data_IF_533111411423
#
_entry.id   IF_533111411423
#
_cell.length_a   1.000
_cell.length_b   1.000
_cell.length_c   1.000
_cell.angle_alpha   90.00
_cell.angle_beta   90.00
_cell.angle_gamma   90.00
#
_symmetry.space_group_name_H-M   'P 1'
#
loop_
_entity.id
_entity.type
_entity.pdbx_description
1 polymer ?
#
# COMPACT_ATOMS: atom_id res chain seq x y z
N UNK A 1 -10.12 -8.62 -2.77
CA UNK A 1 -9.72 -9.19 -1.64
C UNK A 1 -10.05 -9.70 -0.39
N UNK A 2 -11.95 -9.48 -0.55
CA UNK A 2 -12.67 -10.04 0.46
C UNK A 2 -12.95 -11.58 0.50
N UNK A 3 -13.10 -12.25 -0.51
CA UNK A 3 -13.26 -13.24 -1.03
C UNK A 3 -12.11 -14.43 -0.76
N UNK A 4 -10.68 -14.19 -1.29
CA UNK A 4 -9.28 -14.47 -0.79
C UNK A 4 -9.36 -14.19 0.84
N UNK A 5 -9.13 -13.45 1.07
CA UNK A 5 -9.58 -13.18 2.93
C UNK A 5 -10.41 -14.14 3.56
N UNK A 6 -11.35 -14.17 3.24
CA UNK A 6 -12.56 -15.24 3.91
C UNK A 6 -12.20 -16.96 3.93
N UNK A 7 -11.54 -17.24 2.07
CA UNK A 7 -11.39 -18.56 2.15
C UNK A 7 -10.31 -18.67 2.85
N UNK A 8 -9.00 -17.55 3.22
CA UNK A 8 -7.72 -18.02 3.76
C UNK A 8 -8.29 -18.38 4.91
N UNK A 9 -9.43 -17.70 6.01
CA UNK A 9 -9.21 -18.01 7.31
C UNK A 9 -10.44 -18.89 7.24
N UNK A 10 -11.31 -20.02 6.19
CA UNK A 10 -12.10 -20.60 6.61
C UNK A 10 -11.35 -22.12 7.20
N UNK A 11 -10.43 -22.80 6.33
CA UNK A 11 -9.94 -23.90 6.62
C UNK A 11 -8.46 -24.21 6.43
N UNK A 12 -7.62 -24.90 6.42
CA UNK A 12 -6.31 -24.73 5.89
C UNK A 12 -6.12 -25.52 4.89
N UNK A 13 -6.87 -25.99 4.15
CA UNK A 13 -7.04 -26.28 2.44
C UNK A 13 -7.46 -24.83 1.81
N UNK A 14 -8.36 -24.11 2.34
CA UNK A 14 -8.87 -22.42 1.71
C UNK A 14 -7.75 -22.25 1.74
N UNK A 15 -6.72 -21.95 2.98
CA UNK A 15 -5.29 -20.72 3.13
C UNK A 15 -4.58 -21.24 2.00
N UNK A 16 -4.05 -22.75 2.06
CA UNK A 16 -3.67 -23.80 0.99
C UNK A 16 -3.72 -22.87 -0.79
N UNK A 17 -5.12 -22.63 -0.71
CA UNK A 17 -5.71 -22.59 -1.93
C UNK A 17 -5.42 -20.72 -2.25
N UNK A 18 -5.73 -20.46 -1.52
CA UNK A 18 -5.14 -18.65 -1.52
C UNK A 18 -3.60 -18.49 -1.86
N UNK A 19 -2.92 -19.54 -0.66
CA UNK A 19 -1.32 -19.06 -1.54
C UNK A 19 -0.78 -19.80 -2.54
N UNK A 20 -1.59 -20.91 -3.16
CA UNK A 20 -1.56 -21.50 -4.76
C UNK A 20 -1.83 -20.27 -5.49
N UNK A 21 -3.09 -19.92 -5.53
CA UNK A 21 -3.38 -18.81 -6.83
C UNK A 21 -2.51 -17.49 -6.20
N UNK A 22 -1.75 -16.99 -5.22
CA UNK A 22 -0.83 -15.75 -5.31
C UNK A 22 0.33 -16.14 -5.74
N UNK A 23 0.43 -17.44 -6.21
CA UNK A 23 2.29 -17.72 -7.07
C UNK A 23 1.47 -17.16 -8.24
N UNK A 24 0.92 -16.85 -9.07
CA UNK A 24 0.14 -16.51 -10.17
C UNK A 24 1.06 -14.84 -10.45
N UNK A 25 1.79 -14.53 -11.34
CA UNK A 25 2.39 -13.24 -11.63
C UNK A 25 1.36 -12.30 -11.61
N UNK A 26 0.02 -12.34 -12.30
CA UNK A 26 -0.98 -11.44 -12.61
C UNK A 26 -1.78 -11.27 -10.98
N UNK A 27 -1.40 -11.80 -10.28
CA UNK A 27 -2.28 -12.62 -8.96
C UNK A 27 -1.30 -11.27 -7.84
N UNK A 28 -0.06 -11.31 -8.00
CA UNK A 28 1.13 -10.89 -7.33
C UNK A 28 1.23 -9.37 -7.78
N UNK A 29 0.71 -8.95 -9.41
CA UNK A 29 0.95 -7.48 -10.00
C UNK A 29 -1.25 -6.94 -9.29
N UNK A 30 -1.66 -7.61 -9.26
CA UNK A 30 -2.59 -6.81 -9.00
C UNK A 30 -2.70 -6.91 -7.13
N UNK A 31 -1.92 -7.27 -6.22
CA UNK A 31 -1.97 -7.10 -4.96
C UNK A 31 -0.89 -5.71 -4.53
N UNK A 32 0.13 -6.01 -5.78
CA UNK A 32 1.54 -5.19 -5.46
C UNK A 32 0.39 -3.63 -5.83
N UNK A 33 -0.28 -3.57 -7.06
CA UNK A 33 -1.30 -2.41 -7.34
C UNK A 33 -1.76 -2.06 -6.34
N UNK A 34 -2.52 -2.29 -5.81
CA UNK A 34 -3.80 -2.30 -4.71
C UNK A 34 -2.85 -2.13 -3.44
N UNK A 35 -2.14 -2.82 -3.01
CA UNK A 35 -0.99 -2.30 -1.60
C UNK A 35 -0.45 -0.87 -2.16
N UNK A 36 -0.08 -0.76 -3.46
CA UNK A 36 1.03 0.69 -4.00
C UNK A 36 -0.12 1.91 -3.90
N UNK A 37 -1.43 1.80 -4.19
CA UNK A 37 -2.25 2.86 -3.76
C UNK A 37 -2.82 3.12 -2.29
N UNK A 38 -3.07 1.99 -1.72
CA UNK A 38 -3.01 2.18 -0.12
C UNK A 38 -1.90 2.72 0.87
N UNK A 39 -0.92 2.38 0.00
CA UNK A 39 0.30 2.98 0.43
C UNK A 39 0.57 4.49 0.36
N UNK A 40 0.59 4.47 -0.96
CA UNK A 40 0.19 6.61 -1.77
C UNK A 40 -0.67 6.77 -0.53
N UNK A 41 -2.03 6.49 -0.41
CA UNK A 41 -2.82 7.10 0.17
C UNK A 41 -2.22 6.94 2.06
N UNK A 42 -1.65 6.27 2.69
CA UNK A 42 -2.05 6.16 3.62
C UNK A 42 0.03 7.13 4.15
N UNK A 43 0.34 7.55 3.14
CA UNK A 43 1.40 8.70 3.45
C UNK A 43 0.85 9.95 3.36
N UNK A 44 0.02 9.72 2.33
CA UNK A 44 -0.75 11.08 1.77
C UNK A 44 -1.22 11.32 3.27
N UNK A 45 -2.33 10.71 4.20
CA UNK A 45 -3.12 11.02 4.69
C UNK A 45 -2.00 11.21 6.17
N UNK A 46 -0.84 10.78 6.54
CA UNK A 46 0.17 11.25 7.71
C UNK A 46 0.15 12.62 7.33
N UNK A 47 0.62 12.93 6.23
CA UNK A 47 0.83 14.38 5.66
C UNK A 47 -0.56 15.23 6.06
N UNK A 48 -1.82 14.55 5.37
CA UNK A 48 -2.79 15.41 6.11
C UNK A 48 -2.39 15.61 7.47
N UNK A 49 -2.91 14.86 8.19
CA UNK A 49 -2.82 14.46 9.78
C UNK A 49 -2.20 15.88 10.80
N UNK A 50 -0.67 15.48 9.81
CA UNK A 50 0.32 16.52 9.80
C UNK A 50 -0.06 17.79 9.52
N UNK A 51 -0.36 18.13 8.97
CA UNK A 51 -1.10 19.70 8.48
C UNK A 51 -2.64 20.15 9.48
N UNK A 52 -3.05 19.16 9.41
CA UNK A 52 -4.00 19.29 10.70
C UNK A 52 -3.88 19.75 12.18
N UNK A 53 -2.09 19.96 12.47
CA UNK A 53 -1.99 19.87 13.67
C UNK A 53 -1.32 21.34 13.10
N UNK A 54 -1.26 21.93 12.16
CA UNK A 54 -0.93 23.55 11.60
C UNK A 54 0.34 23.75 10.75
N UNK A 55 0.94 22.46 10.43
CA UNK A 55 2.49 21.88 10.15
C UNK A 55 2.26 22.18 8.25
N UNK A 56 2.77 22.67 8.12
CA UNK A 56 3.05 22.94 6.65
C UNK A 56 2.15 23.33 5.91
N UNK A 57 1.09 24.16 6.15
CA UNK A 57 0.07 24.85 5.81
C UNK A 57 0.20 25.87 4.41
N UNK A 58 1.69 26.33 4.51
CA UNK A 58 2.36 27.32 3.40
C UNK A 58 1.88 26.60 2.20
N UNK A 59 1.83 27.60 0.85
CA UNK A 59 2.00 26.74 -0.57
C UNK A 59 3.35 26.26 -0.21
N UNK A 60 4.33 26.83 0.35
CA UNK A 60 5.77 26.13 0.05
C UNK A 60 6.33 25.42 1.26
N UNK A 61 5.03 25.02 1.78
CA UNK A 61 5.49 23.91 3.03
C UNK A 61 4.27 22.57 1.83
N UNK A 62 3.58 22.52 1.78
CA UNK A 62 2.50 21.79 0.98
C UNK A 62 3.25 21.63 -0.14
N UNK A 63 4.11 21.98 -1.17
CA UNK A 63 4.88 21.35 -2.41
C UNK A 63 6.41 20.54 -1.65
N UNK A 64 6.73 21.37 -0.98
CA UNK A 64 7.88 20.46 0.10
C UNK A 64 6.98 18.89 0.14
N UNK A 65 5.91 18.90 1.20
CA UNK A 65 4.90 18.00 1.77
C UNK A 65 4.74 17.29 0.45
N UNK A 66 4.13 17.47 -0.32
CA UNK A 66 3.64 16.70 -1.70
C UNK A 66 5.29 15.93 -2.32
N UNK A 67 6.25 16.60 -2.61
CA UNK A 67 7.97 15.70 -2.74
C UNK A 67 7.96 14.69 -2.03
N UNK A 68 7.89 15.01 -0.49
CA UNK A 68 8.22 13.89 0.46
C UNK A 68 7.43 12.63 0.02
N UNK A 69 6.13 13.18 0.31
CA UNK A 69 5.08 11.86 -0.16
C UNK A 69 5.17 11.42 -1.03
N UNK A 70 5.50 11.89 -1.91
CA UNK A 70 6.19 11.09 -3.80
C UNK A 70 7.17 10.20 -3.39
N UNK A 71 8.34 10.86 -2.81
CA UNK A 71 9.23 10.15 -2.58
C UNK A 71 9.87 8.79 -1.59
N UNK A 72 8.65 8.82 -0.12
CA UNK A 72 8.42 8.10 0.83
C UNK A 72 7.72 7.22 -0.03
N UNK A 73 6.80 7.64 -0.57
CA UNK A 73 5.73 6.18 -1.36
C UNK A 73 6.47 5.55 -2.52
N UNK A 74 7.17 6.13 -3.08
CA UNK A 74 8.27 5.08 -4.08
C UNK A 74 8.82 3.84 -3.50
N UNK A 75 9.91 4.50 -2.43
CA UNK A 75 10.43 3.70 -1.65
C UNK A 75 9.53 2.31 -0.88
N UNK A 76 8.88 3.12 -0.39
CA UNK A 76 7.59 1.98 0.60
C UNK A 76 7.15 0.57 -0.90
N UNK A 77 6.39 1.10 -1.72
CA UNK A 77 5.98 0.79 -2.94
C UNK A 77 6.86 0.13 -3.74
N UNK A 78 8.19 0.33 -3.67
CA UNK A 78 9.52 -0.71 -4.27
C UNK A 78 9.69 -2.00 -3.36
N UNK A 79 9.89 -1.26 -1.52
CA UNK A 79 10.13 -2.34 -0.89
C UNK A 79 8.80 -3.17 -0.81
N UNK A 80 7.96 -3.38 -1.21
CA UNK A 80 6.41 -3.94 -1.05
C UNK A 80 6.56 -5.24 -2.21
N UNK A 81 7.36 -4.52 -3.62
CA UNK A 81 7.29 -5.48 -4.81
C UNK A 81 8.44 -5.98 -4.35
N UNK A 82 9.89 -5.83 -3.91
CA UNK A 82 10.31 -6.61 -3.28
C UNK A 82 10.22 -7.82 -2.45
N UNK A 83 9.10 -7.27 -1.49
CA UNK A 83 8.64 -8.72 -0.87
C UNK A 83 7.42 -9.95 -1.27
N UNK A 84 6.83 -9.09 -2.22
CA UNK A 84 6.32 -9.56 -2.85
C UNK A 84 6.31 -10.70 -4.10
N UNK A 85 7.33 -10.22 -4.61
CA UNK A 85 7.74 -10.80 -5.51
C UNK A 85 8.83 -12.31 -5.74
#
# INVERSE_FOLDING_TARGET
MLYALDLSLDSEEGFASVKAGLTSPLAKFVIWALLSALLYHLVAGIRHLIMDTGIGETLEGGKLGSKIVIAVSVVVIVLAGVWIW
#
